data_IF_223827253936
#
_entry.id   IF_223827253936
#
_cell.length_a   1.000
_cell.length_b   1.000
_cell.length_c   1.000
_cell.angle_alpha   90.00
_cell.angle_beta   90.00
_cell.angle_gamma   90.00
#
_symmetry.space_group_name_H-M   'P 1'
#
loop_
_entity.id
_entity.type
_entity.pdbx_description
1 polymer ?
#
# COMPACT_ATOMS: atom_id res chain seq x y z
N UNK A 1 -10.01 -0.85 -12.54
CA UNK A 1 -10.74 -0.04 -13.93
C UNK A 1 -8.76 1.15 -13.80
N UNK A 2 -8.22 0.51 -15.22
CA UNK A 2 -7.52 1.63 -15.51
C UNK A 2 -7.77 2.87 -16.13
N UNK A 3 -7.67 4.04 -16.20
CA UNK A 3 -7.56 4.99 -17.14
C UNK A 3 -6.02 5.53 -17.67
N UNK A 4 -6.16 6.58 -18.41
CA UNK A 4 -4.87 6.66 -19.18
C UNK A 4 -5.01 8.41 -18.82
N UNK A 5 -4.20 8.69 -17.92
CA UNK A 5 -4.49 10.27 -17.50
C UNK A 5 -3.05 11.49 -17.88
N UNK A 6 -2.31 10.97 -18.28
CA UNK A 6 -1.19 11.25 -19.35
C UNK A 6 -0.69 10.39 -20.09
N UNK A 7 0.30 10.66 -21.27
CA UNK A 7 1.02 10.05 -22.13
C UNK A 7 1.67 8.65 -21.40
N UNK A 8 1.55 7.51 -20.89
CA UNK A 8 2.01 6.46 -20.17
C UNK A 8 1.77 6.39 -19.16
N UNK A 9 0.72 7.23 -18.16
CA UNK A 9 0.74 7.43 -17.22
C UNK A 9 -0.98 7.21 -16.57
N UNK A 10 -1.49 6.36 -15.93
CA UNK A 10 -2.30 5.47 -15.67
C UNK A 10 -3.26 5.72 -14.56
N UNK A 11 -3.94 6.40 -14.61
CA UNK A 11 -4.59 5.69 -12.77
C UNK A 11 -5.55 3.97 -13.06
N UNK A 12 -4.80 3.78 -11.86
CA UNK A 12 -5.91 2.20 -11.17
C UNK A 12 -6.89 2.26 -10.57
N UNK A 13 -8.27 2.05 -10.80
CA UNK A 13 -8.80 2.20 -9.28
C UNK A 13 -8.97 0.55 -9.20
N UNK A 14 -8.57 0.53 -7.58
CA UNK A 14 -8.94 -0.91 -6.64
C UNK A 14 -10.09 -0.55 -5.78
N UNK A 15 -10.39 -2.12 -5.78
CA UNK A 15 -11.93 -1.56 -4.41
C UNK A 15 -11.40 -1.53 -3.02
N UNK A 16 -11.95 -1.23 -2.48
CA UNK A 16 -12.03 -1.61 -1.07
C UNK A 16 -13.47 -1.68 -0.18
N UNK A 17 -13.10 -2.57 0.93
CA UNK A 17 -14.52 -2.55 1.69
C UNK A 17 -15.11 -1.87 2.25
N UNK A 18 -14.87 -0.63 2.49
CA UNK A 18 -15.07 0.64 3.40
C UNK A 18 -16.09 1.26 3.17
N UNK A 19 -16.41 2.53 3.57
CA UNK A 19 -17.17 3.70 3.54
C UNK A 19 -16.82 4.62 1.72
N UNK A 20 -15.47 4.23 2.12
CA UNK A 20 -14.57 4.58 0.90
C UNK A 20 -14.30 3.35 0.13
N UNK A 21 -15.35 3.07 -1.03
CA UNK A 21 -15.48 2.27 -1.87
C UNK A 21 -13.93 1.93 -2.41
N UNK A 22 -13.21 2.84 -2.53
CA UNK A 22 -11.79 2.22 -3.68
C UNK A 22 -10.54 3.41 -3.25
N UNK A 23 -9.42 3.26 -3.40
CA UNK A 23 -7.97 3.73 -3.67
C UNK A 23 -7.48 3.94 -5.01
N UNK A 24 -6.76 4.59 -5.59
CA UNK A 24 -6.39 4.92 -6.24
C UNK A 24 -4.27 4.33 -6.43
N UNK A 25 -4.61 3.47 -7.43
CA UNK A 25 -2.55 3.07 -7.67
C UNK A 25 -2.90 3.87 -8.63
N UNK A 26 -1.14 4.40 -9.32
CA UNK A 26 -0.86 5.02 -10.42
C UNK A 26 0.16 4.02 -10.97
N UNK A 27 0.25 3.83 -12.60
CA UNK A 27 1.30 3.03 -12.87
C UNK A 27 1.87 4.17 -14.46
N UNK A 28 3.46 4.57 -14.07
CA UNK A 28 3.90 5.46 -15.16
C UNK A 28 4.88 4.14 -15.69
N UNK A 29 4.63 4.02 -17.47
CA UNK A 29 5.32 2.96 -17.76
C UNK A 29 6.29 3.71 -18.82
N UNK A 30 7.73 2.78 -18.70
CA UNK A 30 8.98 3.67 -20.02
C UNK A 30 9.21 1.70 -20.63
N UNK A 31 9.18 1.67 -21.75
CA UNK A 31 9.20 0.55 -22.02
C UNK A 31 8.24 -0.77 -21.78
N UNK A 32 8.68 -1.63 -21.12
CA UNK A 32 8.48 -2.84 -20.74
C UNK A 32 8.27 -2.37 -18.68
N UNK A 33 8.98 -1.31 -18.75
CA UNK A 33 9.52 -1.21 -16.89
C UNK A 33 8.05 -0.49 -16.37
N UNK A 34 7.17 -0.57 -15.43
CA UNK A 34 6.48 0.27 -14.48
C UNK A 34 6.98 0.70 -13.29
N UNK A 35 6.73 2.03 -13.06
CA UNK A 35 7.33 2.21 -11.66
C UNK A 35 5.15 2.41 -11.07
N UNK A 36 4.93 2.01 -9.85
CA UNK A 36 3.79 1.80 -9.52
C UNK A 36 4.04 2.67 -8.41
N UNK A 37 2.47 3.67 -8.09
CA UNK A 37 2.76 4.37 -6.69
C UNK A 37 1.49 3.77 -6.23
N UNK A 38 1.65 3.21 -5.13
CA UNK A 38 0.67 2.64 -3.87
C UNK A 38 0.32 1.37 -4.84
N UNK A 39 -0.35 0.55 -4.17
CA UNK A 39 -0.75 -1.05 -4.32
C UNK A 39 -1.89 -1.78 -4.22
N UNK A 40 -3.17 -0.60 -3.20
CA UNK A 40 -3.95 -1.10 -3.00
C UNK A 40 -3.80 -2.18 -1.91
N UNK A 41 -5.43 -2.41 -1.36
CA UNK A 41 -5.93 -3.44 -0.51
C UNK A 41 -5.32 -4.95 -0.61
N UNK A 42 -4.90 -5.80 0.06
CA UNK A 42 -5.05 -7.19 -0.29
C UNK A 42 -6.85 -7.47 0.47
N UNK A 43 -7.30 -8.33 -0.93
CA UNK A 43 -9.09 -8.59 -0.92
C UNK A 43 -8.93 -9.17 -1.83
N UNK A 44 -10.20 -10.56 -1.56
CA UNK A 44 -10.12 -10.97 -2.80
C UNK A 44 -10.74 -10.90 -3.98
N UNK A 45 -9.57 -11.22 -5.45
CA UNK A 45 -9.55 -10.22 -6.76
C UNK A 45 -8.48 -9.37 -6.77
N UNK A 46 -8.20 -8.73 -5.49
CA UNK A 46 -7.45 -7.23 -5.58
C UNK A 46 -6.24 -7.64 -6.85
N UNK A 47 -5.42 -8.69 -6.48
CA UNK A 47 -4.23 -8.54 -7.08
C UNK A 47 -4.95 -9.30 -8.58
N UNK A 48 -5.89 -9.65 -9.31
CA UNK A 48 -6.20 -10.24 -10.33
C UNK A 48 -6.69 -9.10 -10.94
N UNK A 49 -7.92 -8.37 -10.17
CA UNK A 49 -8.35 -7.03 -10.71
C UNK A 49 -6.88 -6.23 -11.12
N UNK A 50 -6.04 -6.36 -11.04
CA UNK A 50 -4.58 -5.36 -10.44
C UNK A 50 -3.94 -5.92 -12.25
N UNK A 51 -3.76 -7.00 -11.90
CA UNK A 51 -3.29 -7.58 -13.11
C UNK A 51 -4.03 -7.22 -15.04
N UNK A 52 -5.77 -7.44 -14.61
CA UNK A 52 -6.04 -7.59 -15.64
C UNK A 52 -6.07 -5.92 -16.16
N UNK A 53 -6.15 -5.15 -15.12
CA UNK A 53 -5.96 -3.79 -15.36
C UNK A 53 -4.37 -3.61 -16.14
N UNK A 54 -3.44 -4.09 -15.82
CA UNK A 54 -2.13 -3.79 -16.81
C UNK A 54 -2.29 -5.00 -17.56
N UNK A 55 -2.42 -5.75 -17.93
CA UNK A 55 -2.74 -6.89 -19.37
C UNK A 55 -3.19 -5.68 -20.58
N UNK A 56 -4.41 -5.12 -19.54
CA UNK A 56 -5.29 -4.58 -20.86
C UNK A 56 -4.65 -3.37 -21.40
N UNK A 57 -3.25 -2.55 -21.10
CA UNK A 57 -2.47 -1.74 -21.80
C UNK A 57 -1.70 -2.39 -22.17
N UNK A 58 -1.12 -4.17 -22.28
CA UNK A 58 -0.21 -4.33 -22.57
C UNK A 58 1.27 -4.92 -21.79
N UNK A 59 0.74 -4.65 -20.35
CA UNK A 59 1.62 -5.19 -19.43
C UNK A 59 1.24 -6.07 -17.97
N UNK A 60 2.80 -6.15 -17.31
CA UNK A 60 2.48 -7.72 -16.43
C UNK A 60 2.39 -7.13 -14.88
N UNK A 61 2.36 -7.84 -13.60
CA UNK A 61 3.35 -7.44 -12.80
C UNK A 61 4.86 -7.48 -12.85
N UNK A 62 4.74 -8.48 -13.93
CA UNK A 62 6.85 -8.94 -13.63
C UNK A 62 7.04 -7.44 -14.10
N UNK A 63 6.57 -6.79 -15.48
CA UNK A 63 7.01 -5.41 -15.53
C UNK A 63 7.16 -4.16 -14.27
N UNK A 64 6.40 -4.52 -13.38
CA UNK A 64 6.96 -3.39 -11.94
C UNK A 64 8.36 -3.43 -11.65
N UNK A 65 8.65 -2.42 -11.92
CA UNK A 65 10.67 -2.67 -11.39
C UNK A 65 10.53 -1.90 -10.46
N UNK A 66 9.49 -1.34 -10.16
CA UNK A 66 9.84 0.75 -9.02
C UNK A 66 8.21 -0.03 -8.05
N UNK A 67 8.20 0.40 -6.84
CA UNK A 67 6.63 0.55 -6.53
C UNK A 67 7.21 1.45 -5.24
N UNK A 68 6.71 2.78 -4.88
CA UNK A 68 6.82 3.83 -4.74
C UNK A 68 5.65 4.03 -3.93
N UNK A 69 5.57 3.93 -2.45
CA UNK A 69 4.30 3.95 -1.42
C UNK A 69 4.44 5.11 -0.88
N UNK A 70 3.57 5.76 -0.69
CA UNK A 70 2.89 6.91 -0.62
C UNK A 70 2.89 7.36 0.93
N UNK A 71 2.54 6.28 1.62
CA UNK A 71 2.91 5.46 3.20
C UNK A 71 2.09 4.28 3.12
N UNK A 72 1.94 3.96 4.83
CA UNK A 72 1.78 2.91 4.94
C UNK A 72 0.41 1.94 5.72
N UNK A 73 -0.58 2.93 5.42
CA UNK A 73 -1.90 2.29 5.22
C UNK A 73 -2.34 1.13 4.35
N UNK A 74 -2.99 -0.03 4.72
CA UNK A 74 -3.21 -1.17 4.52
C UNK A 74 -3.82 -0.89 3.03
N UNK A 75 -4.73 -0.11 2.34
CA UNK A 75 -4.88 0.49 1.32
C UNK A 75 -3.53 0.59 0.00
N UNK A 76 -2.66 1.13 0.40
CA UNK A 76 -1.91 1.92 -0.14
C UNK A 76 -0.27 1.02 -0.24
N UNK A 77 -0.66 0.12 0.47
CA UNK A 77 1.15 -0.91 0.57
C UNK A 77 0.67 -2.50 0.73
N UNK A 78 -1.21 -2.58 0.70
CA UNK A 78 -1.40 -4.34 0.78
C UNK A 78 -1.27 -5.23 0.19
N UNK A 79 -0.98 -5.08 -1.41
CA UNK A 79 0.12 -5.83 -2.23
C UNK A 79 1.49 -5.88 -1.72
N UNK A 80 2.21 -4.90 -1.30
CA UNK A 80 3.33 -4.44 -1.62
C UNK A 80 3.98 -5.47 -1.67
N UNK A 81 3.54 -6.36 -0.67
CA UNK A 81 5.04 -7.88 -0.70
C UNK A 81 4.63 -8.47 -1.41
N UNK A 82 3.46 -9.03 -1.72
CA UNK A 82 3.13 -9.68 -3.04
C UNK A 82 3.56 -9.49 -4.39
N UNK A 83 3.54 -8.78 -4.89
CA UNK A 83 3.76 -7.47 -5.86
C UNK A 83 5.51 -7.21 -5.97
N UNK A 84 6.05 -6.83 -4.38
CA UNK A 84 7.45 -7.27 -4.98
C UNK A 84 8.11 -9.25 -4.83
N UNK A 85 7.36 -9.83 -4.49
CA UNK A 85 8.08 -11.05 -4.60
C UNK A 85 7.77 -11.67 -6.08
N UNK A 86 6.61 -11.20 -6.72
CA UNK A 86 6.60 -11.64 -8.47
C UNK A 86 7.28 -10.86 -9.29
N UNK A 87 7.18 -9.46 -9.14
CA UNK A 87 8.10 -8.80 -10.20
C UNK A 87 9.94 -8.62 -9.73
N UNK A 88 10.31 -9.02 -8.34
CA UNK A 88 11.48 -8.15 -7.62
C UNK A 88 11.51 -7.08 -7.84
N UNK A 89 10.60 -5.82 -7.80
CA UNK A 89 10.53 -4.57 -7.59
C UNK A 89 11.62 -4.44 -7.16
N UNK A 90 11.64 -3.12 -6.82
CA UNK A 90 12.38 -2.08 -5.64
C UNK A 90 11.33 -1.47 -5.04
N UNK A 91 10.93 -1.37 -3.79
CA UNK A 91 10.23 -0.60 -2.68
C UNK A 91 10.93 0.76 -2.07
N UNK A 92 10.23 1.72 -2.71
CA UNK A 92 10.42 3.32 -1.96
C UNK A 92 9.59 3.44 -1.16
N UNK A 93 10.07 4.22 -0.06
CA UNK A 93 8.97 5.16 0.89
C UNK A 93 9.73 5.80 1.81
N UNK A 94 8.95 6.71 2.28
CA UNK A 94 10.08 7.48 3.23
C UNK A 94 10.54 6.85 4.64
N UNK A 95 11.46 7.62 5.55
CA UNK A 95 12.31 6.91 6.51
C UNK A 95 10.96 6.87 7.78
N UNK A 96 10.17 7.28 7.62
CA UNK A 96 9.07 7.83 9.07
C UNK A 96 8.00 6.92 8.16
N UNK A 97 7.72 6.60 7.17
CA UNK A 97 6.95 5.69 6.84
C UNK A 97 6.82 4.24 6.87
N UNK A 98 8.74 4.09 6.86
CA UNK A 98 9.02 2.66 7.49
C UNK A 98 8.75 2.52 8.88
N UNK A 99 9.07 4.01 9.60
CA UNK A 99 9.19 3.41 11.25
C UNK A 99 7.88 3.28 11.76
N UNK A 100 6.54 4.03 10.95
CA UNK A 100 5.20 3.59 11.06
C UNK A 100 4.83 1.97 10.64
N UNK A 101 5.26 1.82 9.64
CA UNK A 101 5.37 0.51 9.39
C UNK A 101 5.79 -0.73 10.58
N UNK A 102 6.93 -0.83 11.01
CA UNK A 102 7.26 -1.55 11.90
C UNK A 102 6.38 -1.15 13.28
N UNK A 103 6.09 0.10 13.81
CA UNK A 103 5.37 0.45 14.60
C UNK A 103 4.32 -0.66 14.59
N UNK A 104 3.69 -0.35 13.17
CA UNK A 104 2.06 -1.19 13.49
C UNK A 104 2.41 -2.69 12.85
N UNK A 105 3.32 -3.66 12.97
CA UNK A 105 4.13 -4.80 13.31
C UNK A 105 4.02 -5.09 14.78
N UNK A 106 4.03 -4.13 15.51
CA UNK A 106 4.56 -4.15 17.11
C UNK A 106 2.90 -4.11 17.40
N UNK A 107 1.91 -5.69 17.21
CA UNK A 107 0.46 -5.65 17.61
C UNK A 107 0.08 -5.32 18.80
N UNK A 108 1.21 -6.31 19.60
CA UNK A 108 0.66 -5.71 21.36
C UNK A 108 1.03 -4.52 22.17
N UNK A 109 1.77 -4.21 21.36
CA UNK A 109 2.06 -2.83 21.87
C UNK A 109 1.46 -1.60 21.11
N UNK A 110 0.72 -1.96 20.25
CA UNK A 110 0.02 -1.03 19.46
C UNK A 110 -1.23 -0.61 20.46
N UNK A 111 -1.98 -2.13 20.41
CA UNK A 111 -3.09 -2.53 21.45
C UNK A 111 -2.63 -2.03 22.77
N UNK A 112 -1.62 -1.78 23.40
CA UNK A 112 -1.52 -1.36 24.93
C UNK A 112 -1.73 0.18 24.45
N UNK A 113 -1.08 0.81 23.71
CA UNK A 113 -1.19 2.18 23.29
C UNK A 113 -2.88 2.69 23.09
N UNK A 114 -3.28 1.88 22.22
CA UNK A 114 -4.73 1.99 21.94
C UNK A 114 -5.80 2.33 22.75
N UNK A 115 -5.67 1.07 23.72
CA UNK A 115 -6.44 0.84 25.02
C UNK A 115 -6.35 1.94 26.03
N UNK A 116 -4.95 2.35 26.55
CA UNK A 116 -4.76 3.63 26.73
C UNK A 116 -4.74 4.72 26.55
N UNK A 117 -4.86 5.24 25.33
CA UNK A 117 -5.41 6.16 24.77
C UNK A 117 -6.38 6.78 24.81
N UNK A 118 -7.64 5.63 24.23
CA UNK A 118 -8.85 5.88 24.12
C UNK A 118 -9.73 5.81 25.42
N UNK A 119 -9.02 5.18 26.15
CA UNK A 119 -9.88 5.13 27.71
C UNK A 119 -9.60 6.36 28.44
N UNK A 120 -8.04 6.73 28.55
CA UNK A 120 -7.98 8.05 29.20
C UNK A 120 -9.02 9.32 28.54
N UNK A 121 -9.28 9.15 27.09
CA UNK A 121 -10.17 10.02 26.33
C UNK A 121 -11.90 9.81 27.04
N UNK A 122 -11.85 8.93 27.49
CA UNK A 122 -13.56 8.74 27.91
C UNK A 122 -14.39 8.06 26.77
N UNK A 123 -13.70 7.27 26.00
CA UNK A 123 -14.41 6.17 25.23
C UNK A 123 -14.67 5.08 26.04
N UNK A 124 -16.03 4.80 25.78
CA UNK A 124 -16.86 3.22 26.55
C UNK A 124 -15.90 2.33 26.02
N UNK A 125 -15.84 1.55 27.22
CA UNK A 125 -14.67 0.39 27.00
C UNK A 125 -15.45 -0.92 26.10
N UNK A 126 -16.68 -0.68 25.75
CA UNK A 126 -17.20 -1.33 24.53
C UNK A 126 -16.57 -0.83 23.18
N UNK A 127 -16.57 0.01 23.02
CA UNK A 127 -16.11 0.37 21.67
C UNK A 127 -14.43 1.01 21.95
N UNK A 128 -13.95 0.61 23.00
CA UNK A 128 -12.08 0.65 22.81
C UNK A 128 -12.13 -1.31 22.81
N UNK A 129 -12.71 -1.83 23.02
CA UNK A 129 -12.48 -3.64 22.19
C UNK A 129 -12.70 -3.72 21.39
N UNK A 130 -13.92 -2.73 20.72
CA UNK A 130 -14.06 -2.95 19.11
C UNK A 130 -12.89 -2.55 18.37
N UNK A 131 -12.19 -1.00 18.93
CA UNK A 131 -11.31 -0.88 18.17
C UNK A 131 -10.12 -1.78 18.73
N UNK A 132 -9.71 -2.48 19.69
CA UNK A 132 -8.48 -3.05 20.04
C UNK A 132 -8.54 -4.61 18.68
N UNK A 133 -9.82 -5.30 18.60
CA UNK A 133 -10.08 -6.31 18.06
C UNK A 133 -9.95 -5.72 15.91
N UNK A 134 -10.67 -4.55 15.76
CA UNK A 134 -10.11 -4.37 14.53
C UNK A 134 -8.50 -3.86 14.52
N UNK A 135 -7.70 -3.16 15.28
CA UNK A 135 -6.24 -2.86 15.28
C UNK A 135 -5.63 -4.66 15.19
N UNK A 136 -6.42 -5.58 15.67
CA UNK A 136 -5.31 -6.86 15.77
C UNK A 136 -5.87 -7.42 14.48
N UNK A 137 -6.90 -7.19 14.10
CA UNK A 137 -7.37 -7.97 12.84
C UNK A 137 -6.57 -7.00 11.40
N UNK A 138 -5.96 -6.23 11.49
CA UNK A 138 -5.57 -4.93 10.46
C UNK A 138 -4.27 -5.82 10.96
N UNK A 139 -3.50 -5.45 11.66
CA UNK A 139 -2.37 -5.78 11.98
C UNK A 139 -1.55 -7.20 11.60
N UNK A 140 -2.88 -8.01 11.63
CA UNK A 140 -2.51 -9.50 11.51
C UNK A 140 -2.38 -9.80 10.01
N UNK A 141 -2.64 -8.61 8.72
CA UNK A 141 -2.94 -8.39 8.14
C UNK A 141 -1.65 -7.48 6.68
N UNK A 142 -0.73 -6.65 7.97
CA UNK A 142 0.27 -6.15 7.43
C UNK A 142 1.05 -6.68 6.47
N UNK A 143 1.33 -6.30 4.92
CA UNK A 143 2.44 -6.59 4.78
C UNK A 143 3.86 -6.56 4.61
N UNK A 144 4.84 -7.33 4.50
CA UNK A 144 6.22 -8.34 4.97
C UNK A 144 6.43 -7.55 3.29
N UNK A 145 7.63 -6.64 3.87
CA UNK A 145 8.15 -5.89 1.93
C UNK A 145 9.68 -5.30 2.56
N UNK A 146 10.41 -5.83 1.62
CA UNK A 146 11.87 -5.32 1.70
C UNK A 146 11.75 -3.84 1.22
N UNK A 147 12.42 -2.99 2.21
CA UNK A 147 12.61 -1.69 1.59
C UNK A 147 13.98 -1.51 0.64
N UNK A 148 13.44 -0.92 -0.40
CA UNK A 148 15.30 -0.50 -1.07
C UNK A 148 15.69 0.82 -1.04
N UNK A 149 14.93 1.90 -0.70
CA UNK A 149 15.53 3.06 -0.46
C UNK A 149 14.76 4.09 0.39
N UNK A 150 14.59 4.83 1.14
CA UNK A 150 14.24 5.07 1.74
C UNK A 150 13.99 6.90 0.76
N UNK A 151 13.39 7.65 0.72
CA UNK A 151 13.02 8.71 -0.27
C UNK A 151 13.25 9.84 0.80
N UNK A 152 13.86 10.80 0.21
CA UNK A 152 14.02 12.40 0.53
C UNK A 152 13.14 13.36 0.40
N UNK A 153 12.94 14.44 1.17
CA UNK A 153 12.07 15.76 0.61
C UNK A 153 12.77 16.04 -0.17
N UNK A 154 11.77 16.90 -1.22
CA UNK A 154 12.25 17.09 -2.41
C UNK A 154 13.18 16.81 -3.12
N UNK A 155 13.52 15.33 -3.18
CA UNK A 155 14.40 14.53 -4.07
C UNK A 155 13.39 13.96 -5.40
N UNK A 156 14.59 14.21 -6.06
CA UNK A 156 14.40 14.81 -7.89
C UNK A 156 14.58 13.24 -8.42
N UNK A 157 13.40 12.22 -9.11
CA UNK A 157 14.02 10.98 -9.56
C UNK A 157 13.36 10.87 -10.49
N UNK A 158 14.32 10.65 -11.58
CA UNK A 158 13.93 10.12 -13.32
C UNK A 158 13.31 8.56 -12.93
N UNK A 159 12.44 8.42 -13.96
CA UNK A 159 12.20 6.71 -14.55
C UNK A 159 12.01 7.10 -15.96
N UNK A 160 12.94 5.97 -16.29
CA UNK A 160 12.89 5.86 -17.57
C UNK A 160 13.88 6.45 -18.56
N UNK A 161 14.18 6.19 -19.76
CA UNK A 161 15.24 7.04 -20.34
C UNK A 161 14.76 8.26 -20.92
#
# INVERSE_FOLDING_TARGET
MITEISENFYRITLPMPFRLRHVHAYALVNGRNIALFDTGMILPGALEKLEADLESIGHSIEGISDIYLTHVHTDHCGMAGILQEKSKARIHLSQVSHQVHEHFRQADYLIGQARLFYTKHGVPSRDVEAIVEEIEDMSSRIPKFEVHTFLRENEIRQFGS
#
